data_IF_436995889496
#
_entry.id   IF_436995889496
#
_cell.length_a   1.000
_cell.length_b   1.000
_cell.length_c   1.000
_cell.angle_alpha   90.00
_cell.angle_beta   90.00
_cell.angle_gamma   90.00
#
_symmetry.space_group_name_H-M   'P 1'
#
loop_
_entity.id
_entity.type
_entity.pdbx_description
1 polymer ?
2 non-polymer ?
3 non-polymer ?
4 water ?
#
# COMPACT_ATOMS: atom_id res chain seq x y z
N UNK A 2 8.51 20.38 -5.06
CA UNK A 2 9.95 20.52 -5.12
C UNK A 2 10.61 19.28 -5.72
N UNK A 3 10.52 18.17 -5.00
CA UNK A 3 11.22 16.95 -5.40
C UNK A 3 10.52 16.33 -6.62
N UNK A 4 11.32 15.95 -7.61
CA UNK A 4 10.79 15.42 -8.87
C UNK A 4 11.62 14.23 -9.32
N UNK A 5 10.94 13.14 -9.73
CA UNK A 5 11.63 11.91 -10.11
C UNK A 5 11.05 11.33 -11.41
N UNK A 6 11.55 10.16 -11.83
CA UNK A 6 10.91 9.49 -12.95
C UNK A 6 9.46 9.12 -12.61
N UNK A 7 9.18 8.89 -11.33
CA UNK A 7 7.82 8.55 -10.93
C UNK A 7 6.90 9.77 -11.01
N UNK A 8 7.41 10.95 -10.64
CA UNK A 8 6.59 12.15 -10.76
C UNK A 8 6.24 12.45 -12.21
N UNK A 9 7.16 12.20 -13.14
CA UNK A 9 6.89 12.36 -14.56
C UNK A 9 5.94 11.28 -15.08
N UNK A 10 6.12 10.04 -14.62
CA UNK A 10 5.32 8.94 -15.15
C UNK A 10 3.85 9.11 -14.80
N UNK A 11 3.57 9.67 -13.63
CA UNK A 11 2.19 9.76 -13.14
C UNK A 11 1.65 11.18 -13.20
N UNK A 12 2.39 12.14 -13.77
CA UNK A 12 2.02 13.55 -13.74
C UNK A 12 1.63 13.94 -12.31
N UNK A 13 2.47 13.56 -11.36
CA UNK A 13 2.22 13.75 -9.95
C UNK A 13 3.16 14.83 -9.42
N UNK A 14 2.77 15.50 -8.36
CA UNK A 14 3.58 16.50 -7.71
C UNK A 14 4.70 15.96 -6.80
N UNK A 15 4.38 15.06 -5.91
CA UNK A 15 5.34 14.47 -4.97
C UNK A 15 5.56 12.98 -5.18
N UNK A 16 6.73 12.41 -4.85
CA UNK A 16 6.82 10.97 -5.14
C UNK A 16 6.30 10.14 -3.98
N UNK A 17 5.01 10.30 -3.68
CA UNK A 17 4.38 9.62 -2.56
C UNK A 17 3.11 8.93 -3.06
N UNK A 18 3.06 7.61 -2.94
CA UNK A 18 1.87 6.84 -3.26
C UNK A 18 1.13 6.48 -1.98
N UNK A 19 -0.18 6.35 -2.09
CA UNK A 19 -1.01 5.76 -1.05
C UNK A 19 -1.20 4.29 -1.39
N UNK A 20 -0.79 3.40 -0.48
CA UNK A 20 -0.97 1.98 -0.72
C UNK A 20 -2.43 1.58 -0.90
N UNK A 21 -2.72 0.78 -1.93
CA UNK A 21 -4.05 0.24 -2.07
C UNK A 21 -4.41 -0.58 -0.85
N UNK A 22 -5.57 -0.35 -0.24
CA UNK A 22 -5.92 -1.02 1.02
C UNK A 22 -7.38 -1.44 0.99
N UNK A 23 -7.64 -2.73 1.19
CA UNK A 23 -9.02 -3.21 1.25
C UNK A 23 -9.82 -2.81 2.48
N UNK A 24 -10.91 -2.07 2.26
CA UNK A 24 -11.84 -1.63 3.31
C UNK A 24 -11.32 -0.36 3.98
N UNK A 25 -10.11 0.10 3.63
CA UNK A 25 -9.49 1.27 4.25
C UNK A 25 -9.13 2.29 3.19
N UNK A 26 -8.90 1.88 1.95
CA UNK A 26 -8.61 2.83 0.88
C UNK A 26 -9.84 3.38 0.20
N UNK A 27 -10.58 4.22 0.91
CA UNK A 27 -11.83 4.80 0.44
C UNK A 27 -11.60 5.93 -0.57
N UNK A 28 -12.61 6.26 -1.38
CA UNK A 28 -12.48 7.43 -2.27
C UNK A 28 -12.21 8.73 -1.53
N UNK A 29 -12.73 8.88 -0.31
CA UNK A 29 -12.47 10.09 0.47
C UNK A 29 -10.99 10.21 0.82
N UNK A 30 -10.39 9.15 1.37
CA UNK A 30 -9.00 9.26 1.80
C UNK A 30 -8.06 9.34 0.59
N UNK A 31 -8.34 8.59 -0.47
CA UNK A 31 -7.50 8.70 -1.67
C UNK A 31 -7.64 10.06 -2.34
N UNK A 32 -8.82 10.68 -2.26
CA UNK A 32 -8.95 12.01 -2.85
C UNK A 32 -8.08 13.03 -2.12
N UNK A 33 -8.07 12.98 -0.78
CA UNK A 33 -7.21 13.88 -0.02
C UNK A 33 -5.74 13.69 -0.36
N UNK A 34 -5.32 12.46 -0.62
CA UNK A 34 -3.92 12.22 -0.98
C UNK A 34 -3.62 12.82 -2.34
N UNK A 35 -4.54 12.65 -3.31
CA UNK A 35 -4.33 13.21 -4.64
C UNK A 35 -4.42 14.73 -4.63
N UNK A 36 -5.33 15.29 -3.85
CA UNK A 36 -5.42 16.75 -3.77
C UNK A 36 -4.15 17.35 -3.19
N UNK A 37 -3.50 16.63 -2.27
CA UNK A 37 -2.27 17.10 -1.63
C UNK A 37 -1.03 16.89 -2.48
N UNK A 38 -1.16 16.42 -3.73
CA UNK A 38 -0.03 16.28 -4.62
C UNK A 38 0.54 14.87 -4.73
N UNK A 39 0.17 13.97 -3.83
CA UNK A 39 0.52 12.56 -3.95
C UNK A 39 -0.46 11.83 -4.85
N UNK A 40 -0.43 10.50 -4.76
CA UNK A 40 -1.29 9.64 -5.58
C UNK A 40 -2.11 8.75 -4.66
N UNK A 41 -3.35 9.18 -4.37
CA UNK A 41 -4.29 8.30 -3.73
C UNK A 41 -4.60 7.12 -4.61
N UNK A 42 -5.07 6.03 -3.99
CA UNK A 42 -5.36 4.78 -4.67
C UNK A 42 -6.55 4.13 -4.00
N UNK A 43 -7.61 3.85 -4.79
CA UNK A 43 -8.78 3.15 -4.28
C UNK A 43 -8.44 1.68 -4.09
N UNK A 44 -8.66 1.16 -2.88
CA UNK A 44 -8.50 -0.26 -2.59
C UNK A 44 -9.73 -1.09 -2.92
N UNK A 45 -9.73 -1.75 -4.08
CA UNK A 45 -10.85 -2.61 -4.49
C UNK A 45 -10.73 -3.99 -3.89
N UNK A 46 -10.42 -4.08 -2.60
CA UNK A 46 -10.23 -5.39 -1.99
C UNK A 46 -11.46 -6.25 -2.01
N UNK A 47 -12.54 -5.76 -1.40
CA UNK A 47 -13.78 -6.53 -1.31
C UNK A 47 -14.90 -5.86 -2.10
N UNK A 48 -14.57 -5.26 -3.25
CA UNK A 48 -15.55 -4.55 -4.05
C UNK A 48 -15.99 -5.41 -5.23
N UNK A 49 -17.29 -5.37 -5.52
CA UNK A 49 -17.79 -5.87 -6.79
C UNK A 49 -17.65 -4.76 -7.82
N UNK A 50 -17.74 -5.10 -9.11
CA UNK A 50 -17.59 -4.07 -10.16
C UNK A 50 -18.45 -2.82 -9.97
N UNK A 51 -19.69 -2.93 -9.49
CA UNK A 51 -20.48 -1.72 -9.25
C UNK A 51 -19.88 -0.87 -8.15
N UNK A 52 -19.47 -1.52 -7.06
CA UNK A 52 -18.77 -0.81 -6.00
C UNK A 52 -17.58 -0.02 -6.54
N UNK A 53 -16.79 -0.62 -7.43
CA UNK A 53 -15.61 0.09 -7.91
C UNK A 53 -15.98 1.23 -8.84
N UNK A 54 -16.95 0.99 -9.73
CA UNK A 54 -17.42 2.04 -10.63
C UNK A 54 -17.96 3.23 -9.85
N UNK A 55 -18.79 2.98 -8.83
CA UNK A 55 -19.31 4.07 -8.02
C UNK A 55 -18.19 4.77 -7.26
N UNK A 56 -17.24 3.98 -6.73
CA UNK A 56 -16.13 4.58 -5.99
C UNK A 56 -15.28 5.45 -6.88
N UNK A 57 -14.95 4.97 -8.10
CA UNK A 57 -14.15 5.76 -9.04
C UNK A 57 -14.83 7.09 -9.30
N UNK A 58 -16.13 7.04 -9.61
CA UNK A 58 -16.87 8.25 -9.95
C UNK A 58 -16.92 9.20 -8.77
N UNK A 59 -17.21 8.69 -7.57
CA UNK A 59 -17.29 9.56 -6.40
C UNK A 59 -15.91 10.06 -5.96
N UNK A 60 -14.83 9.53 -6.53
CA UNK A 60 -13.53 10.15 -6.29
C UNK A 60 -13.32 11.31 -7.24
N UNK A 61 -13.73 11.14 -8.50
CA UNK A 61 -13.61 12.26 -9.43
C UNK A 61 -14.49 13.45 -9.06
N UNK A 62 -15.49 13.25 -8.19
CA UNK A 62 -16.21 14.37 -7.59
C UNK A 62 -15.36 15.18 -6.62
N UNK A 63 -14.28 14.61 -6.10
CA UNK A 63 -13.52 15.25 -5.05
C UNK A 63 -12.16 15.75 -5.51
N UNK A 64 -11.70 15.35 -6.69
CA UNK A 64 -10.41 15.80 -7.20
C UNK A 64 -10.33 15.50 -8.69
N UNK A 65 -9.60 16.34 -9.40
CA UNK A 65 -9.30 16.11 -10.81
C UNK A 65 -7.87 15.62 -11.03
N UNK A 66 -7.10 15.45 -9.96
CA UNK A 66 -5.71 15.02 -10.02
C UNK A 66 -5.62 13.52 -10.27
N UNK A 67 -4.48 13.02 -10.72
CA UNK A 67 -4.34 11.58 -10.96
C UNK A 67 -4.60 10.76 -9.69
N UNK A 68 -4.98 9.50 -9.93
CA UNK A 68 -5.31 8.55 -8.87
C UNK A 68 -5.15 7.16 -9.46
N UNK A 69 -5.21 6.15 -8.58
CA UNK A 69 -5.09 4.79 -9.02
C UNK A 69 -6.12 3.89 -8.37
N UNK A 70 -6.16 2.64 -8.84
CA UNK A 70 -7.02 1.61 -8.26
C UNK A 70 -6.16 0.38 -8.00
N UNK A 71 -6.37 -0.26 -6.85
CA UNK A 71 -5.66 -1.48 -6.47
C UNK A 71 -6.56 -2.69 -6.60
N UNK A 72 -6.10 -3.72 -7.30
CA UNK A 72 -6.85 -4.96 -7.51
C UNK A 72 -6.10 -6.15 -6.92
N UNK A 73 -6.81 -6.98 -6.15
CA UNK A 73 -6.27 -8.25 -5.65
C UNK A 73 -6.50 -9.34 -6.70
N UNK A 74 -5.41 -9.91 -7.20
CA UNK A 74 -5.48 -10.97 -8.20
C UNK A 74 -6.29 -12.17 -7.75
N UNK A 75 -6.41 -12.39 -6.43
CA UNK A 75 -7.12 -13.53 -5.87
C UNK A 75 -8.62 -13.25 -5.81
N UNK A 76 -9.03 -12.04 -6.19
CA UNK A 76 -10.42 -11.66 -6.00
C UNK A 76 -11.32 -12.39 -7.00
N UNK A 77 -12.50 -12.84 -6.56
CA UNK A 77 -13.44 -13.48 -7.51
C UNK A 77 -13.80 -12.63 -8.69
N UNK A 78 -13.65 -11.30 -8.61
CA UNK A 78 -14.00 -10.40 -9.71
C UNK A 78 -12.79 -9.66 -10.27
N UNK A 79 -11.60 -10.25 -10.18
CA UNK A 79 -10.40 -9.56 -10.67
C UNK A 79 -10.57 -9.17 -12.14
N UNK A 80 -11.07 -10.08 -12.98
CA UNK A 80 -11.20 -9.79 -14.41
C UNK A 80 -12.19 -8.66 -14.64
N UNK A 81 -13.31 -8.71 -13.95
CA UNK A 81 -14.31 -7.67 -14.12
C UNK A 81 -13.83 -6.34 -13.59
N UNK A 82 -13.15 -6.36 -12.43
CA UNK A 82 -12.58 -5.14 -11.87
C UNK A 82 -11.54 -4.51 -12.79
N UNK A 83 -10.75 -5.33 -13.48
CA UNK A 83 -9.82 -4.78 -14.47
C UNK A 83 -10.58 -4.07 -15.59
N UNK A 84 -11.65 -4.70 -16.12
CA UNK A 84 -12.36 -4.05 -17.21
C UNK A 84 -13.05 -2.79 -16.73
N UNK A 85 -13.54 -2.77 -15.48
CA UNK A 85 -14.09 -1.53 -14.93
C UNK A 85 -13.04 -0.42 -14.99
N UNK A 86 -11.80 -0.71 -14.55
CA UNK A 86 -10.73 0.27 -14.63
C UNK A 86 -10.49 0.75 -16.06
N UNK A 87 -10.65 -0.13 -17.04
CA UNK A 87 -10.42 0.25 -18.44
C UNK A 87 -11.50 1.22 -18.92
N UNK A 88 -12.78 0.82 -18.80
CA UNK A 88 -13.83 1.65 -19.35
C UNK A 88 -14.06 2.93 -18.56
N UNK A 89 -13.50 3.03 -17.34
CA UNK A 89 -13.50 4.30 -16.63
C UNK A 89 -12.20 5.07 -16.80
N UNK A 90 -11.28 4.54 -17.62
CA UNK A 90 -10.00 5.17 -17.94
C UNK A 90 -9.21 5.56 -16.68
N UNK A 91 -9.16 4.62 -15.73
CA UNK A 91 -8.38 4.87 -14.50
C UNK A 91 -6.91 5.10 -14.88
N UNK A 92 -6.28 6.16 -14.37
CA UNK A 92 -4.92 6.50 -14.85
C UNK A 92 -3.86 5.48 -14.46
N UNK A 93 -3.92 4.94 -13.23
CA UNK A 93 -2.90 4.02 -12.72
C UNK A 93 -3.61 2.85 -12.04
N UNK A 94 -3.21 1.63 -12.39
CA UNK A 94 -3.70 0.43 -11.74
C UNK A 94 -2.56 -0.20 -10.95
N UNK A 95 -2.85 -0.54 -9.69
CA UNK A 95 -1.93 -1.28 -8.82
C UNK A 95 -2.47 -2.69 -8.60
N UNK A 96 -1.57 -3.67 -8.60
CA UNK A 96 -1.94 -5.06 -8.36
C UNK A 96 -1.34 -5.56 -7.07
N UNK A 97 -2.13 -6.30 -6.31
CA UNK A 97 -1.66 -6.91 -5.09
C UNK A 97 -0.71 -8.07 -5.36
N UNK A 98 -0.51 -8.93 -4.36
CA UNK A 98 0.49 -9.98 -4.49
C UNK A 98 0.08 -11.01 -5.54
N UNK A 99 1.07 -11.51 -6.27
CA UNK A 99 0.81 -12.46 -7.32
C UNK A 99 1.54 -12.05 -8.58
N UNK A 100 1.08 -12.56 -9.72
CA UNK A 100 1.67 -12.20 -11.01
C UNK A 100 0.56 -11.64 -11.90
N UNK A 101 0.54 -10.31 -12.14
CA UNK A 101 -0.55 -9.72 -12.93
C UNK A 101 -0.21 -9.62 -14.41
N UNK A 102 0.57 -10.55 -14.93
CA UNK A 102 0.96 -10.49 -16.34
C UNK A 102 -0.26 -10.56 -17.26
N UNK A 103 -1.26 -11.37 -16.91
CA UNK A 103 -2.43 -11.54 -17.75
C UNK A 103 -3.24 -10.26 -17.93
N UNK A 104 -2.97 -9.22 -17.15
CA UNK A 104 -3.72 -7.97 -17.25
C UNK A 104 -2.90 -6.81 -17.81
N UNK A 105 -1.57 -6.96 -17.93
CA UNK A 105 -0.73 -5.83 -18.32
C UNK A 105 -1.18 -5.28 -19.66
N UNK A 106 -1.20 -6.15 -20.67
CA UNK A 106 -1.30 -5.69 -22.06
C UNK A 106 -2.59 -4.90 -22.33
N UNK A 107 -3.73 -5.43 -21.88
CA UNK A 107 -4.98 -4.73 -22.14
C UNK A 107 -5.07 -3.41 -21.37
N UNK A 108 -4.50 -3.34 -20.16
CA UNK A 108 -4.47 -2.07 -19.44
C UNK A 108 -3.56 -1.06 -20.15
N UNK A 109 -2.43 -1.53 -20.68
CA UNK A 109 -1.54 -0.69 -21.47
C UNK A 109 -2.13 -0.25 -22.80
N UNK A 110 -3.08 -1.02 -23.36
CA UNK A 110 -3.75 -0.57 -24.58
C UNK A 110 -4.56 0.69 -24.34
N UNK A 111 -5.01 0.90 -23.11
CA UNK A 111 -5.97 1.94 -22.79
C UNK A 111 -5.34 3.16 -22.12
N UNK A 112 -4.02 3.27 -22.13
CA UNK A 112 -3.39 4.41 -21.49
C UNK A 112 -3.30 4.33 -19.98
N UNK A 113 -3.54 3.14 -19.40
CA UNK A 113 -3.46 2.96 -17.96
C UNK A 113 -2.05 2.53 -17.57
N UNK A 114 -1.45 3.25 -16.61
CA UNK A 114 -0.15 2.88 -16.06
C UNK A 114 -0.28 1.69 -15.12
N UNK A 115 0.54 0.67 -15.32
CA UNK A 115 0.44 -0.55 -14.52
C UNK A 115 1.67 -0.66 -13.61
N UNK A 116 1.41 -0.75 -12.30
CA UNK A 116 2.47 -0.80 -11.29
C UNK A 116 2.23 -2.00 -10.37
N UNK A 117 2.76 -3.17 -10.69
CA UNK A 117 2.58 -4.33 -9.80
C UNK A 117 3.37 -4.20 -8.51
N UNK A 118 2.82 -4.81 -7.45
CA UNK A 118 3.51 -4.96 -6.17
C UNK A 118 4.27 -6.28 -6.18
N UNK A 119 5.58 -6.22 -5.96
CA UNK A 119 6.44 -7.40 -6.01
C UNK A 119 7.20 -7.53 -4.69
N UNK A 120 7.72 -8.75 -4.44
CA UNK A 120 8.51 -9.06 -3.26
C UNK A 120 9.79 -9.82 -3.60
N UNK A 121 10.25 -9.73 -4.83
CA UNK A 121 11.46 -10.40 -5.29
C UNK A 121 11.92 -9.70 -6.56
N UNK A 122 13.23 -9.80 -6.82
CA UNK A 122 13.77 -9.23 -8.06
C UNK A 122 13.33 -10.03 -9.27
N UNK A 123 13.23 -11.36 -9.15
CA UNK A 123 12.86 -12.19 -10.29
C UNK A 123 11.45 -11.89 -10.76
N UNK A 124 10.53 -11.62 -9.82
CA UNK A 124 9.18 -11.21 -10.20
C UNK A 124 9.15 -9.76 -10.68
N UNK A 125 9.98 -8.90 -10.07
CA UNK A 125 10.06 -7.52 -10.53
C UNK A 125 10.47 -7.46 -11.99
N UNK A 126 11.49 -8.24 -12.34
CA UNK A 126 11.98 -8.28 -13.71
C UNK A 126 10.98 -8.96 -14.64
N UNK A 127 10.27 -9.98 -14.14
CA UNK A 127 9.29 -10.69 -14.95
C UNK A 127 8.15 -9.77 -15.37
N UNK A 128 7.70 -8.89 -14.47
CA UNK A 128 6.62 -7.99 -14.84
C UNK A 128 7.16 -6.80 -15.64
N UNK A 129 8.42 -6.45 -15.41
CA UNK A 129 9.06 -5.38 -16.15
C UNK A 129 9.00 -5.66 -17.64
N UNK A 130 9.22 -6.93 -17.99
CA UNK A 130 9.14 -7.36 -19.39
C UNK A 130 7.68 -7.42 -19.83
N UNK A 131 6.84 -8.04 -19.01
CA UNK A 131 5.42 -8.13 -19.30
C UNK A 131 4.87 -6.77 -19.72
N UNK A 132 5.58 -5.68 -19.40
CA UNK A 132 5.22 -4.37 -19.87
C UNK A 132 5.03 -3.33 -18.77
N UNK A 133 5.17 -3.74 -17.51
CA UNK A 133 4.86 -2.87 -16.38
C UNK A 133 5.61 -1.53 -16.46
N UNK A 134 4.95 -0.46 -15.99
CA UNK A 134 5.52 0.89 -16.11
C UNK A 134 6.40 1.23 -14.93
N UNK A 135 6.08 0.69 -13.76
CA UNK A 135 6.90 0.79 -12.57
C UNK A 135 6.65 -0.46 -11.74
N UNK A 136 7.30 -0.52 -10.59
CA UNK A 136 7.20 -1.67 -9.68
C UNK A 136 7.21 -1.14 -8.25
N UNK A 137 6.29 -1.63 -7.43
CA UNK A 137 6.30 -1.37 -6.00
C UNK A 137 7.01 -2.54 -5.32
N UNK A 138 8.18 -2.28 -4.75
CA UNK A 138 8.93 -3.28 -3.99
C UNK A 138 8.55 -3.15 -2.52
N UNK A 139 7.81 -4.14 -2.00
CA UNK A 139 7.22 -4.07 -0.67
C UNK A 139 7.93 -5.04 0.27
N UNK A 140 8.60 -4.48 1.28
CA UNK A 140 9.27 -5.31 2.26
C UNK A 140 8.31 -5.94 3.25
N UNK A 141 8.83 -6.92 3.98
CA UNK A 141 8.02 -7.73 4.89
C UNK A 141 7.56 -6.98 6.14
N UNK A 142 8.17 -5.84 6.45
CA UNK A 142 7.68 -5.04 7.57
C UNK A 142 6.38 -4.30 7.25
N UNK A 143 5.87 -4.43 6.03
CA UNK A 143 4.66 -3.71 5.67
C UNK A 143 3.43 -4.32 6.33
N UNK A 144 2.33 -3.55 6.31
CA UNK A 144 1.06 -4.09 6.74
C UNK A 144 0.37 -4.85 5.64
N UNK A 145 -0.56 -5.72 6.04
CA UNK A 145 -1.21 -6.58 5.08
C UNK A 145 -0.31 -7.74 4.70
N UNK A 146 -0.64 -8.35 3.55
CA UNK A 146 0.14 -9.48 3.06
C UNK A 146 1.60 -9.08 2.87
N UNK A 147 2.50 -10.01 3.20
CA UNK A 147 3.93 -9.70 3.17
C UNK A 147 4.67 -10.79 2.41
N UNK A 148 5.88 -10.44 1.99
CA UNK A 148 6.83 -11.35 1.40
C UNK A 148 7.85 -11.80 2.43
N UNK A 149 9.05 -12.12 1.94
CA UNK A 149 10.10 -12.70 2.77
C UNK A 149 11.35 -11.83 2.85
N UNK A 150 11.43 -10.75 2.10
CA UNK A 150 12.60 -9.88 2.10
C UNK A 150 12.22 -8.58 2.78
N UNK A 151 13.16 -8.01 3.53
CA UNK A 151 12.94 -6.71 4.18
C UNK A 151 13.12 -5.58 3.17
N UNK A 152 12.48 -4.44 3.48
CA UNK A 152 12.60 -3.25 2.64
C UNK A 152 14.05 -2.86 2.40
N UNK A 153 14.89 -2.90 3.44
CA UNK A 153 16.27 -2.45 3.31
C UNK A 153 17.01 -3.23 2.24
N UNK A 154 16.77 -4.54 2.16
CA UNK A 154 17.40 -5.38 1.16
C UNK A 154 16.63 -5.37 -0.16
N UNK A 155 15.29 -5.52 -0.12
CA UNK A 155 14.52 -5.68 -1.36
C UNK A 155 14.67 -4.48 -2.28
N UNK A 156 14.48 -3.26 -1.75
CA UNK A 156 14.55 -2.06 -2.58
C UNK A 156 15.92 -1.95 -3.23
N UNK A 157 16.98 -2.25 -2.49
CA UNK A 157 18.33 -2.20 -3.05
C UNK A 157 18.45 -3.14 -4.24
N UNK A 158 18.15 -4.43 -4.02
CA UNK A 158 18.34 -5.45 -5.05
C UNK A 158 17.42 -5.24 -6.25
N UNK A 159 16.15 -4.90 -6.03
CA UNK A 159 15.23 -4.70 -7.16
C UNK A 159 15.68 -3.54 -8.05
N UNK A 160 16.04 -2.40 -7.45
CA UNK A 160 16.51 -1.24 -8.22
C UNK A 160 17.62 -1.60 -9.20
N UNK A 161 18.59 -2.41 -8.78
CA UNK A 161 19.67 -2.78 -9.69
C UNK A 161 19.22 -3.76 -10.76
N UNK A 162 18.13 -4.49 -10.53
CA UNK A 162 17.74 -5.55 -11.44
C UNK A 162 16.83 -5.08 -12.56
N UNK A 163 16.11 -3.98 -12.37
CA UNK A 163 15.18 -3.47 -13.38
C UNK A 163 15.57 -2.03 -13.73
N UNK A 164 15.16 -1.62 -14.93
CA UNK A 164 15.38 -0.26 -15.37
C UNK A 164 14.16 0.64 -15.19
N UNK A 165 12.97 0.07 -14.98
CA UNK A 165 11.79 0.89 -14.74
C UNK A 165 11.85 1.42 -13.31
N UNK A 166 11.14 2.51 -12.98
CA UNK A 166 11.24 3.06 -11.63
C UNK A 166 10.73 2.08 -10.57
N UNK A 167 11.43 2.08 -9.42
CA UNK A 167 11.08 1.26 -8.27
C UNK A 167 10.47 2.17 -7.20
N UNK A 168 9.40 1.69 -6.57
CA UNK A 168 8.70 2.43 -5.54
C UNK A 168 8.79 1.63 -4.24
N UNK A 169 9.47 2.19 -3.25
CA UNK A 169 9.70 1.47 -2.01
C UNK A 169 8.45 1.51 -1.17
N UNK A 170 8.07 0.36 -0.61
CA UNK A 170 6.92 0.24 0.29
C UNK A 170 7.27 -0.63 1.49
N UNK A 171 6.66 -0.32 2.63
CA UNK A 171 6.89 -1.11 3.82
C UNK A 171 7.89 -0.49 4.78
N UNK A 172 7.36 0.06 5.89
CA UNK A 172 8.18 0.69 6.88
C UNK A 172 8.45 2.17 6.67
N UNK A 173 7.86 2.80 5.64
CA UNK A 173 8.09 4.23 5.39
C UNK A 173 7.00 5.04 6.07
N UNK A 174 7.41 5.96 6.96
CA UNK A 174 6.44 6.76 7.67
C UNK A 174 6.85 8.21 7.86
N UNK A 175 7.99 8.65 7.33
CA UNK A 175 8.48 9.99 7.56
C UNK A 175 9.53 10.32 6.49
N UNK A 176 10.10 11.52 6.58
CA UNK A 176 11.09 11.95 5.61
C UNK A 176 12.40 11.17 5.65
N UNK A 177 12.77 10.60 6.80
CA UNK A 177 13.95 9.74 6.83
C UNK A 177 13.74 8.47 6.02
N UNK A 178 12.57 7.84 6.15
CA UNK A 178 12.24 6.71 5.30
C UNK A 178 12.39 7.03 3.82
N UNK A 179 11.85 8.16 3.37
CA UNK A 179 11.93 8.50 1.94
C UNK A 179 13.39 8.66 1.53
N UNK A 180 14.16 9.44 2.30
CA UNK A 180 15.58 9.59 2.00
C UNK A 180 16.29 8.25 1.92
N UNK A 181 16.06 7.37 2.90
CA UNK A 181 16.77 6.08 2.90
C UNK A 181 16.31 5.20 1.73
N UNK A 182 15.00 5.22 1.43
CA UNK A 182 14.47 4.50 0.28
C UNK A 182 15.07 5.00 -1.02
N UNK A 183 15.16 6.33 -1.18
CA UNK A 183 15.84 6.91 -2.33
C UNK A 183 17.30 6.50 -2.35
N UNK A 184 17.99 6.52 -1.19
CA UNK A 184 19.37 6.07 -1.15
C UNK A 184 19.48 4.62 -1.61
N UNK A 185 18.50 3.78 -1.26
CA UNK A 185 18.52 2.37 -1.64
C UNK A 185 18.23 2.16 -3.12
N UNK A 186 17.82 3.20 -3.84
CA UNK A 186 17.59 3.13 -5.27
C UNK A 186 16.18 3.43 -5.70
N UNK A 187 15.23 3.66 -4.79
CA UNK A 187 13.86 3.94 -5.18
C UNK A 187 13.75 5.37 -5.70
N UNK A 188 12.64 5.64 -6.38
CA UNK A 188 12.33 6.96 -6.92
C UNK A 188 10.96 7.45 -6.50
N UNK A 189 10.34 6.78 -5.52
CA UNK A 189 9.10 7.21 -4.88
C UNK A 189 8.89 6.26 -3.70
N UNK A 190 7.92 6.61 -2.84
CA UNK A 190 7.53 5.77 -1.71
C UNK A 190 6.03 5.58 -1.68
N UNK A 191 5.62 4.43 -1.14
CA UNK A 191 4.22 4.09 -0.91
C UNK A 191 4.01 3.80 0.57
N UNK A 192 2.99 4.42 1.16
CA UNK A 192 2.69 4.29 2.57
C UNK A 192 1.25 3.80 2.75
N UNK A 193 1.04 2.96 3.75
CA UNK A 193 -0.31 2.54 4.09
C UNK A 193 -0.67 2.95 5.50
N UNK A 194 0.06 2.41 6.49
CA UNK A 194 -0.24 2.68 7.89
C UNK A 194 -0.17 4.16 8.21
N UNK A 195 0.83 4.88 7.66
CA UNK A 195 0.90 6.32 7.88
C UNK A 195 -0.34 7.06 7.37
N UNK A 196 -0.97 6.57 6.30
CA UNK A 196 -2.16 7.25 5.77
C UNK A 196 -3.47 6.77 6.41
N UNK A 197 -3.47 5.62 7.07
CA UNK A 197 -4.62 5.26 7.90
C UNK A 197 -4.69 6.19 9.12
N UNK A 198 -3.53 6.60 9.64
CA UNK A 198 -3.44 7.45 10.82
C UNK A 198 -3.55 8.93 10.43
N UNK A 199 -4.59 9.24 9.67
CA UNK A 199 -4.86 10.59 9.20
C UNK A 199 -6.30 10.94 9.52
N UNK A 200 -6.58 12.25 9.66
CA UNK A 200 -7.93 12.65 10.05
C UNK A 200 -8.91 12.42 8.92
N UNK A 201 -8.47 12.51 7.65
CA UNK A 201 -9.33 12.21 6.51
C UNK A 201 -9.77 10.76 6.45
N UNK A 202 -9.06 9.86 7.13
CA UNK A 202 -9.43 8.45 7.19
C UNK A 202 -10.75 8.27 7.93
N UNK A 203 -11.53 7.28 7.51
CA UNK A 203 -12.79 7.00 8.18
C UNK A 203 -12.78 5.64 8.87
N UNK A 204 -11.62 5.04 9.08
CA UNK A 204 -11.57 3.82 9.88
C UNK A 204 -12.04 4.13 11.30
N UNK A 205 -12.56 3.10 11.95
CA UNK A 205 -13.02 3.25 13.32
C UNK A 205 -11.90 3.86 14.17
N UNK A 206 -12.17 4.94 14.89
CA UNK A 206 -11.09 5.63 15.61
C UNK A 206 -10.29 4.73 16.55
N UNK A 207 -10.82 3.56 16.91
CA UNK A 207 -10.00 2.59 17.63
C UNK A 207 -8.79 2.21 16.78
N UNK A 208 -9.02 1.93 15.50
CA UNK A 208 -7.96 1.55 14.57
C UNK A 208 -6.85 2.60 14.53
N UNK A 209 -7.22 3.86 14.30
CA UNK A 209 -6.21 4.93 14.19
C UNK A 209 -5.32 4.92 15.41
N UNK A 210 -5.92 4.60 16.55
CA UNK A 210 -5.34 4.95 17.83
C UNK A 210 -4.52 3.78 18.35
N UNK A 211 -4.98 2.55 18.08
CA UNK A 211 -4.12 1.38 18.18
C UNK A 211 -2.86 1.53 17.33
N UNK A 212 -2.91 2.33 16.26
CA UNK A 212 -1.69 2.62 15.50
C UNK A 212 -0.83 3.62 16.26
N UNK A 213 -1.45 4.63 16.88
CA UNK A 213 -0.71 5.65 17.61
C UNK A 213 0.09 5.02 18.75
N UNK A 214 -0.57 4.17 19.55
CA UNK A 214 0.03 3.54 20.72
C UNK A 214 0.84 2.30 20.42
N UNK A 215 0.85 1.81 19.19
CA UNK A 215 1.60 0.60 18.87
C UNK A 215 3.07 0.93 18.76
N UNK A 216 3.90 0.06 19.32
CA UNK A 216 5.34 0.17 19.16
C UNK A 216 5.76 -0.55 17.88
N UNK A 217 7.06 -0.53 17.58
CA UNK A 217 7.57 -1.28 16.45
C UNK A 217 7.58 -2.78 16.70
N UNK A 218 7.35 -3.23 17.94
CA UNK A 218 7.24 -4.65 18.28
C UNK A 218 5.81 -5.17 18.30
N UNK A 219 4.81 -4.28 18.18
CA UNK A 219 3.42 -4.62 18.40
C UNK A 219 2.73 -5.18 17.16
N UNK A 220 3.45 -5.91 16.31
CA UNK A 220 2.82 -6.61 15.19
C UNK A 220 3.28 -8.05 15.19
N UNK A 221 2.47 -8.91 14.55
CA UNK A 221 2.77 -10.32 14.36
C UNK A 221 2.27 -10.69 12.97
N UNK A 222 2.73 -11.85 12.50
CA UNK A 222 2.36 -12.35 11.17
C UNK A 222 1.36 -13.48 11.35
N UNK A 223 0.17 -13.33 10.76
CA UNK A 223 -0.82 -14.40 10.73
C UNK A 223 -0.95 -14.95 9.32
N UNK A 224 -1.35 -16.22 9.23
CA UNK A 224 -1.59 -16.86 7.96
C UNK A 224 -0.40 -17.45 7.26
N UNK A 225 0.74 -17.59 7.96
CA UNK A 225 1.96 -18.01 7.29
C UNK A 225 1.90 -19.47 6.86
N UNK A 226 1.37 -20.34 7.75
CA UNK A 226 1.27 -21.77 7.41
C UNK A 226 0.17 -22.04 6.38
N UNK A 227 -0.84 -21.18 6.30
CA UNK A 227 -1.88 -21.34 5.29
C UNK A 227 -1.44 -20.84 3.92
N UNK A 228 -0.26 -20.25 3.80
CA UNK A 228 0.26 -19.79 2.54
C UNK A 228 0.17 -18.29 2.33
N UNK A 229 -0.78 -17.61 2.97
CA UNK A 229 -0.99 -16.18 2.79
C UNK A 229 -0.60 -15.39 4.04
N UNK A 230 0.68 -15.11 4.26
CA UNK A 230 1.09 -14.43 5.49
C UNK A 230 0.74 -12.94 5.45
N UNK A 231 0.23 -12.43 6.57
CA UNK A 231 -0.19 -11.04 6.69
C UNK A 231 0.24 -10.51 8.05
N UNK A 232 0.59 -9.22 8.10
CA UNK A 232 1.08 -8.58 9.31
C UNK A 232 -0.05 -7.77 9.94
N UNK A 233 -0.39 -8.10 11.18
CA UNK A 233 -1.49 -7.45 11.88
C UNK A 233 -1.01 -6.98 13.25
N UNK A 234 -1.86 -6.20 13.90
CA UNK A 234 -1.53 -5.71 15.23
C UNK A 234 -1.52 -6.87 16.20
N UNK A 235 -0.50 -6.87 17.07
CA UNK A 235 -0.33 -7.93 18.05
C UNK A 235 -1.48 -7.94 19.03
N UNK A 236 -2.36 -8.91 18.90
CA UNK A 236 -3.59 -8.91 19.66
C UNK A 236 -3.91 -10.35 20.06
N UNK A 237 -4.64 -10.55 21.16
CA UNK A 237 -4.99 -11.93 21.55
C UNK A 237 -5.68 -12.71 20.44
N UNK A 238 -6.60 -12.07 19.72
CA UNK A 238 -7.27 -12.74 18.61
C UNK A 238 -6.29 -13.17 17.53
N UNK A 239 -5.27 -12.36 17.27
CA UNK A 239 -4.26 -12.73 16.29
C UNK A 239 -3.42 -13.89 16.77
N UNK A 240 -3.09 -13.94 18.06
CA UNK A 240 -2.39 -15.10 18.59
C UNK A 240 -3.25 -16.36 18.52
N UNK A 241 -4.56 -16.21 18.72
CA UNK A 241 -5.47 -17.36 18.56
C UNK A 241 -5.41 -17.90 17.14
N UNK A 242 -5.29 -17.02 16.15
CA UNK A 242 -5.21 -17.46 14.77
C UNK A 242 -3.89 -18.17 14.49
N UNK A 243 -2.78 -17.62 14.98
CA UNK A 243 -1.49 -18.30 14.86
C UNK A 243 -1.55 -19.73 15.38
N UNK A 244 -2.18 -19.92 16.54
CA UNK A 244 -2.34 -21.27 17.08
C UNK A 244 -3.22 -22.12 16.17
N UNK A 245 -4.40 -21.59 15.81
CA UNK A 245 -5.36 -22.35 15.01
C UNK A 245 -4.85 -22.69 13.61
N UNK A 246 -3.84 -21.98 13.11
CA UNK A 246 -3.24 -22.38 11.84
C UNK A 246 -2.65 -23.77 11.90
N UNK A 247 -2.06 -24.15 13.05
CA UNK A 247 -1.48 -25.48 13.16
C UNK A 247 -2.53 -26.55 13.48
N UNK A 248 -3.42 -26.25 14.42
CA UNK A 248 -4.29 -27.29 14.99
C UNK A 248 -5.50 -27.55 14.10
N UNK A 249 -6.20 -26.49 13.70
CA UNK A 249 -7.39 -26.59 12.87
C UNK A 249 -7.28 -25.57 11.74
N UNK A 250 -6.50 -25.88 10.69
CA UNK A 250 -6.22 -24.86 9.67
C UNK A 250 -7.43 -24.41 8.88
N UNK A 251 -8.42 -25.27 8.66
CA UNK A 251 -9.58 -24.83 7.89
C UNK A 251 -10.53 -23.97 8.74
N UNK A 252 -10.66 -24.29 10.01
CA UNK A 252 -11.40 -23.45 10.96
C UNK A 252 -10.72 -22.13 11.14
N UNK A 253 -9.42 -22.11 10.96
CA UNK A 253 -8.70 -20.83 11.00
C UNK A 253 -9.03 -19.99 9.77
N UNK A 254 -9.08 -20.61 8.58
CA UNK A 254 -9.36 -19.84 7.36
C UNK A 254 -10.74 -19.19 7.42
N UNK A 255 -11.70 -19.80 8.09
CA UNK A 255 -13.01 -19.20 8.26
C UNK A 255 -13.03 -18.15 9.37
N UNK A 256 -12.14 -18.28 10.35
CA UNK A 256 -12.00 -17.25 11.39
C UNK A 256 -11.53 -15.91 10.82
N UNK A 257 -10.86 -15.90 9.67
CA UNK A 257 -10.37 -14.67 9.07
C UNK A 257 -11.34 -14.09 8.04
N UNK A 258 -12.35 -14.84 7.63
CA UNK A 258 -13.32 -14.38 6.64
C UNK A 258 -14.04 -13.15 7.17
N UNK A 259 -13.78 -11.99 6.55
CA UNK A 259 -14.38 -10.77 7.02
C UNK A 259 -13.77 -10.20 8.28
N UNK A 260 -12.60 -10.70 8.68
CA UNK A 260 -11.98 -10.18 9.90
C UNK A 260 -11.40 -8.79 9.69
N UNK A 261 -11.02 -8.45 8.46
CA UNK A 261 -10.49 -7.11 8.24
C UNK A 261 -11.58 -6.06 8.40
N UNK A 262 -12.81 -6.37 8.01
CA UNK A 262 -13.90 -5.39 8.09
C UNK A 262 -14.31 -5.11 9.53
N UNK A 263 -14.37 -6.14 10.39
CA UNK A 263 -14.71 -5.88 11.79
C UNK A 263 -13.66 -5.00 12.47
N UNK A 264 -12.42 -5.05 11.99
CA UNK A 264 -11.40 -4.12 12.46
C UNK A 264 -11.61 -2.73 11.88
N UNK A 265 -11.78 -2.64 10.56
CA UNK A 265 -11.84 -1.33 9.91
C UNK A 265 -13.11 -0.59 10.31
N UNK A 266 -14.27 -1.23 10.14
CA UNK A 266 -15.53 -0.50 10.21
C UNK A 266 -16.05 -0.42 11.64
N UNK A 267 -15.85 -1.50 12.41
CA UNK A 267 -16.40 -1.60 13.76
C UNK A 267 -15.34 -1.60 14.86
N UNK A 268 -14.05 -1.55 14.51
CA UNK A 268 -13.02 -1.51 15.53
C UNK A 268 -13.12 -2.64 16.54
N UNK A 269 -13.52 -3.82 16.09
CA UNK A 269 -13.69 -4.98 16.97
C UNK A 269 -12.33 -5.64 17.16
N UNK A 270 -11.77 -5.48 18.36
CA UNK A 270 -10.46 -6.06 18.67
C UNK A 270 -10.54 -7.56 18.92
N UNK A 271 -11.70 -8.07 19.30
CA UNK A 271 -11.81 -9.49 19.59
C UNK A 271 -11.92 -10.34 18.33
N UNK A 272 -12.39 -9.75 17.22
CA UNK A 272 -12.56 -10.51 15.98
C UNK A 272 -12.02 -9.78 14.76
N UNK A 273 -11.15 -8.78 14.93
CA UNK A 273 -10.65 -7.98 13.83
C UNK A 273 -9.20 -8.28 13.48
N UNK A 274 -8.90 -8.17 12.19
CA UNK A 274 -7.52 -8.20 11.69
C UNK A 274 -7.07 -6.77 11.45
N UNK A 275 -6.30 -6.24 12.40
CA UNK A 275 -5.80 -4.87 12.30
C UNK A 275 -4.48 -4.92 11.55
N UNK A 276 -4.60 -5.00 10.22
CA UNK A 276 -3.43 -5.00 9.37
C UNK A 276 -2.68 -3.69 9.54
N UNK A 277 -1.42 -3.79 9.96
CA UNK A 277 -0.53 -2.66 10.18
C UNK A 277 0.89 -3.13 9.93
N UNK A 278 1.74 -2.20 9.48
CA UNK A 278 3.14 -2.47 9.38
C UNK A 278 3.88 -2.10 10.66
N UNK A 279 5.14 -2.54 10.74
CA UNK A 279 6.01 -2.13 11.84
C UNK A 279 6.17 -0.62 11.90
N UNK A 280 5.91 0.09 10.80
CA UNK A 280 5.93 1.55 10.82
C UNK A 280 4.98 2.15 11.85
N UNK A 281 4.04 1.37 12.39
CA UNK A 281 3.10 1.92 13.37
C UNK A 281 3.81 2.52 14.56
N UNK A 282 4.92 1.91 15.00
CA UNK A 282 5.74 2.45 16.07
C UNK A 282 6.51 3.70 15.71
N UNK A 283 6.45 4.14 14.45
CA UNK A 283 6.97 5.43 14.05
C UNK A 283 5.90 6.51 14.01
N UNK A 284 4.64 6.15 14.27
CA UNK A 284 3.51 7.06 14.17
C UNK A 284 3.00 7.37 15.56
N UNK A 285 2.91 8.66 15.89
CA UNK A 285 2.59 9.12 17.23
C UNK A 285 1.37 10.02 17.32
N UNK A 286 0.88 10.56 16.20
CA UNK A 286 -0.28 11.41 16.24
C UNK A 286 -1.05 11.25 14.93
N UNK A 287 -2.32 11.67 14.96
CA UNK A 287 -3.17 11.72 13.78
C UNK A 287 -2.98 13.10 13.14
N UNK A 288 -2.63 13.13 11.86
CA UNK A 288 -2.38 14.36 11.14
C UNK A 288 -3.22 14.40 9.88
N UNK A 289 -3.59 15.59 9.39
CA UNK A 289 -4.27 15.66 8.08
C UNK A 289 -3.33 15.25 6.97
N UNK A 290 -3.91 14.72 5.90
CA UNK A 290 -3.10 14.11 4.85
C UNK A 290 -2.11 15.11 4.26
N UNK A 291 -2.55 16.35 4.03
CA UNK A 291 -1.63 17.31 3.43
C UNK A 291 -0.47 17.63 4.36
N UNK A 292 -0.74 17.70 5.66
CA UNK A 292 0.33 17.96 6.63
C UNK A 292 1.35 16.83 6.64
N UNK A 293 0.87 15.59 6.55
CA UNK A 293 1.75 14.43 6.48
C UNK A 293 2.71 14.56 5.32
N UNK A 294 2.20 14.90 4.14
CA UNK A 294 3.03 14.94 2.94
C UNK A 294 4.06 16.07 3.04
N UNK A 295 3.65 17.23 3.57
CA UNK A 295 4.60 18.33 3.63
C UNK A 295 5.64 18.13 4.72
N UNK A 296 5.23 17.55 5.86
CA UNK A 296 6.19 17.21 6.90
C UNK A 296 7.23 16.22 6.37
N UNK A 297 6.77 15.17 5.69
CA UNK A 297 7.66 14.17 5.13
C UNK A 297 8.62 14.79 4.12
N UNK A 298 8.14 15.73 3.31
CA UNK A 298 8.97 16.32 2.26
C UNK A 298 10.03 17.25 2.85
N UNK A 299 9.68 18.02 3.88
CA UNK A 299 10.67 18.87 4.50
C UNK A 299 11.73 18.05 5.22
N UNK A 300 11.29 17.09 6.05
CA UNK A 300 12.23 16.22 6.74
C UNK A 300 13.07 15.44 5.75
N UNK A 301 12.49 15.04 4.62
CA UNK A 301 13.29 14.42 3.57
C UNK A 301 14.41 15.34 3.13
N UNK A 302 14.11 16.63 2.98
CA UNK A 302 15.12 17.60 2.57
C UNK A 302 16.18 17.78 3.65
N UNK A 303 15.76 17.95 4.91
CA UNK A 303 16.72 18.14 5.99
C UNK A 303 17.62 16.91 6.16
N UNK A 304 17.10 15.72 5.89
CA UNK A 304 17.94 14.52 5.97
C UNK A 304 19.01 14.53 4.88
N UNK A 305 18.67 15.01 3.68
CA UNK A 305 19.67 15.07 2.62
C UNK A 305 20.78 16.06 2.97
N UNK A 306 20.43 17.20 3.58
CA UNK A 306 21.44 18.17 4.00
C UNK A 306 22.36 17.58 5.06
N UNK A 307 21.82 16.79 5.99
CA UNK A 307 22.66 16.12 6.98
C UNK A 307 23.60 15.13 6.30
N UNK A 308 23.06 14.28 5.43
CA UNK A 308 23.92 13.37 4.67
C UNK A 308 25.00 14.14 3.92
N UNK A 309 24.67 15.33 3.43
CA UNK A 309 25.67 16.18 2.78
C UNK A 309 26.76 16.61 3.75
N UNK A 310 26.40 16.89 5.00
CA UNK A 310 27.36 17.32 6.01
C UNK A 310 28.56 16.40 6.16
N UNK A 311 28.44 15.14 5.75
CA UNK A 311 29.53 14.18 5.82
C UNK A 311 30.48 14.26 4.62
N UNK A 312 30.37 15.29 3.80
CA UNK A 312 31.36 15.52 2.74
C UNK A 312 31.79 16.99 2.68
X LIG B 1 2.53 4.03 17.32
X LIG C 1 -1.87 -4.05 -0.40
X LIG C 1 -2.48 -4.59 -1.53
X LIG C 1 -1.85 -4.82 -2.56
X LIG C 1 -3.82 -4.88 -1.50
X LIG C 1 -4.56 -4.64 -0.37
X LIG C 1 -5.76 -4.93 -0.37
X LIG C 1 -3.96 -4.10 0.76
X LIG C 1 -4.71 -3.87 1.90
X LIG C 1 -4.12 -3.32 3.01
X LIG C 1 -4.89 -3.07 4.14
X LIG C 1 -4.33 -2.52 5.27
X LIG C 1 -5.18 -2.27 6.49
X LIG C 1 -2.96 -2.20 5.28
X LIG C 1 -2.33 -1.61 6.51
X LIG C 1 -2.18 -2.44 4.16
X LIG C 1 -2.75 -3.00 3.01
X LIG C 1 -2.00 -3.25 1.86
X LIG C 1 -2.59 -3.81 0.74
X LIG C 1 -0.53 -2.91 1.84
X LIG C 1 -0.36 -1.43 1.48
X LIG C 1 -0.77 -1.23 0.15
X LIG C 1 1.09 -0.97 1.59
X LIG C 1 1.83 -1.58 0.55
X LIG C 1 1.70 -1.27 2.95
X LIG C 1 0.83 -0.75 3.93
X LIG C 1 3.04 -0.57 3.14
X LIG C 1 3.50 -0.77 4.46
X LIG C 1 3.36 0.33 5.64
X LIG C 1 4.52 0.16 6.60
X LIG C 1 3.34 1.75 5.10
X LIG C 1 2.09 0.04 6.41
#
# INVERSE_FOLDING_TARGET
MTVRTRVTDLLEIEHPILMGGMAWAGTPTLAAAVSEAGGLGIIGSGAMKPDDLRKAISELRQKTDKPFGVNIILVSPWADDLVKVCIEEKVPVVTFGAGNPTKYIRELKENGTKVIPVVASDSLARMVERAGADAVIAEGMESGGHIGEVTTFVLVNKVSRSVNIPVIAAGGIADGRGMAAAFALGAEAVQMGTRFVASVESDVHPVYKEKIVKASIRDTVVTGAKLGHPARVLRTPFARKIQEMEFENPMQAEEMLVGSLRRAVVEGDLERGSFMVGQSAGLIDEIKPVKQIIEDILKEFKETVEKLRGYIEE
NA NA
FMN N1 C2 O2 N3 C4 O4 C4A N5 C5A C6 C7 C7M C8 C8M C9 C9A N10 C10 C1' C2' O2' C3' O3' C4' O4' C5' O5' P O1P O2P O3P
#
